data_IF_022996203752
#
_entry.id   IF_022996203752
#
_cell.length_a   1.000
_cell.length_b   1.000
_cell.length_c   1.000
_cell.angle_alpha   90.00
_cell.angle_beta   90.00
_cell.angle_gamma   90.00
#
_symmetry.space_group_name_H-M   'P 1'
#
loop_
_entity.id
_entity.type
_entity.pdbx_description
1 polymer ?
#
# COMPACT_ATOMS: atom_id res chain seq x y z
N UNK A 1 7.58 -22.33 -23.38
CA UNK A 1 6.47 -20.81 -23.30
C UNK A 1 7.46 -19.61 -22.38
N UNK A 2 8.15 -18.73 -22.78
CA UNK A 2 8.52 -17.71 -21.98
C UNK A 2 8.75 -16.49 -22.82
N UNK A 3 7.76 -16.24 -23.52
CA UNK A 3 7.87 -15.03 -24.76
C UNK A 3 6.84 -14.21 -24.48
N UNK A 4 5.39 -14.58 -23.96
CA UNK A 4 4.69 -13.53 -23.89
C UNK A 4 4.59 -12.92 -23.18
N UNK A 5 5.26 -12.80 -22.11
CA UNK A 5 5.27 -11.22 -21.15
C UNK A 5 5.54 -10.46 -22.00
N UNK A 6 6.61 -10.34 -22.23
CA UNK A 6 7.77 -9.12 -22.74
C UNK A 6 7.04 -8.48 -24.03
N UNK A 7 6.32 -8.98 -24.96
CA UNK A 7 5.81 -9.18 -26.09
C UNK A 7 4.97 -8.39 -25.99
N UNK A 8 4.23 -8.38 -24.94
CA UNK A 8 2.94 -7.39 -24.45
C UNK A 8 3.64 -6.14 -23.82
N UNK A 9 4.37 -6.05 -23.27
CA UNK A 9 4.75 -5.00 -22.90
C UNK A 9 5.78 -3.83 -24.11
N UNK A 10 6.58 -4.52 -24.70
CA UNK A 10 6.74 -4.10 -26.07
C UNK A 10 5.59 -2.96 -26.98
N UNK A 11 5.03 -4.02 -27.20
CA UNK A 11 3.49 -3.51 -28.05
C UNK A 11 2.78 -2.60 -27.27
N UNK A 12 2.31 -2.30 -26.04
CA UNK A 12 1.73 -1.04 -25.59
C UNK A 12 2.90 0.24 -25.95
N UNK A 13 3.94 -0.33 -25.54
CA UNK A 13 5.11 0.78 -25.87
C UNK A 13 5.29 1.54 -27.28
N UNK A 14 4.98 0.52 -27.95
CA UNK A 14 5.04 1.24 -29.42
C UNK A 14 3.66 2.12 -30.08
N UNK A 15 2.58 1.18 -29.59
CA UNK A 15 1.57 1.65 -29.68
C UNK A 15 1.52 3.49 -29.06
N UNK A 16 1.73 3.58 -28.16
CA UNK A 16 1.96 4.71 -27.01
C UNK A 16 2.83 5.84 -28.02
N UNK A 17 3.60 5.75 -28.18
CA UNK A 17 4.85 6.62 -29.05
C UNK A 17 4.26 6.46 -30.68
N UNK A 18 3.16 6.18 -31.32
CA UNK A 18 2.42 6.37 -32.47
C UNK A 18 1.46 7.51 -32.86
N UNK A 19 0.75 7.78 -31.45
CA UNK A 19 0.13 8.81 -31.12
C UNK A 19 0.49 10.02 -30.43
N UNK A 20 0.96 11.06 -30.63
CA UNK A 20 1.44 12.29 -30.30
C UNK A 20 0.48 13.29 -29.75
N UNK A 21 -0.86 12.57 -29.34
CA UNK A 21 -1.73 13.31 -29.47
C UNK A 21 -2.92 12.43 -27.80
N UNK A 22 -2.17 11.43 -27.32
CA UNK A 22 -2.52 10.19 -26.26
C UNK A 22 -1.52 10.36 -25.26
N UNK A 23 -2.29 11.03 -23.78
CA UNK A 23 -1.52 11.68 -22.91
C UNK A 23 -0.57 10.45 -22.48
N UNK A 24 0.16 10.28 -22.16
CA UNK A 24 1.50 9.63 -21.68
C UNK A 24 0.86 8.57 -20.73
N UNK A 25 0.66 7.49 -20.77
CA UNK A 25 0.48 5.99 -19.94
C UNK A 25 1.02 6.34 -18.87
N UNK A 26 0.37 6.65 -17.30
CA UNK A 26 0.13 6.60 -16.11
C UNK A 26 0.26 5.21 -15.77
N UNK A 27 1.61 5.24 -14.24
CA UNK A 27 1.50 4.16 -13.50
C UNK A 27 -0.05 3.30 -13.35
N UNK A 28 -1.45 4.92 -12.88
CA UNK A 28 -2.46 4.28 -13.03
C UNK A 28 -3.14 3.02 -13.49
N UNK A 29 -2.75 3.30 -15.34
CA UNK A 29 -3.19 2.19 -16.08
C UNK A 29 -2.47 0.51 -16.12
N UNK A 30 -1.85 0.47 -15.19
CA UNK A 30 -1.44 -0.67 -14.91
C UNK A 30 -1.47 -1.49 -13.62
N UNK A 31 -2.41 -0.77 -13.04
CA UNK A 31 -2.85 -1.02 -11.68
C UNK A 31 -3.91 -2.27 -11.57
N UNK A 32 -3.99 -3.75 -11.72
CA UNK A 32 -4.83 -4.79 -12.35
C UNK A 32 -6.09 -4.45 -11.15
N UNK A 33 -5.68 -4.09 -9.69
CA UNK A 33 -6.72 -4.27 -8.96
C UNK A 33 -6.97 -3.11 -8.44
N UNK A 34 -7.78 -2.40 -8.65
CA UNK A 34 -8.34 -1.17 -8.19
C UNK A 34 -10.34 -1.34 -8.24
N UNK A 35 -10.46 -1.11 -7.02
CA UNK A 35 -12.02 -1.11 -6.64
C UNK A 35 -11.99 -0.08 -7.31
N UNK A 36 -12.89 -0.45 -8.49
CA UNK A 36 -13.20 0.74 -9.69
C UNK A 36 -13.95 1.85 -9.63
N UNK A 37 -14.79 1.67 -8.34
CA UNK A 37 -15.93 2.88 -7.96
C UNK A 37 -16.06 4.08 -7.17
N UNK A 38 -15.20 4.29 -6.19
CA UNK A 38 -14.98 4.41 -4.79
C UNK A 38 -14.13 5.23 -4.42
N UNK A 39 -12.88 4.94 -5.82
CA UNK A 39 -11.80 5.59 -5.04
C UNK A 39 -11.42 6.64 -5.55
N UNK A 40 -11.72 7.64 -6.42
CA UNK A 40 -11.37 9.03 -7.04
C UNK A 40 -12.30 10.27 -6.41
N UNK A 41 -12.82 9.86 -4.70
CA UNK A 41 -13.00 10.86 -3.93
C UNK A 41 -12.57 10.41 -2.66
N UNK A 42 -11.93 9.72 -2.36
CA UNK A 42 -11.39 9.21 -1.15
C UNK A 42 -9.80 10.17 -1.28
N UNK A 43 -9.79 10.93 -0.32
CA UNK A 43 -8.59 11.93 -0.13
C UNK A 43 -7.56 11.33 1.35
N UNK A 44 -6.85 10.41 0.59
CA UNK A 44 -5.82 9.67 1.38
C UNK A 44 -4.76 10.78 2.64
N UNK A 45 -5.03 10.32 3.84
CA UNK A 45 -4.17 11.47 4.90
C UNK A 45 -2.75 11.91 4.66
N UNK A 46 -2.40 13.10 4.14
CA UNK A 46 -1.72 13.56 3.80
C UNK A 46 -0.29 12.63 4.32
N UNK A 47 -0.21 12.79 5.96
CA UNK A 47 0.51 11.81 6.69
C UNK A 47 1.01 10.46 6.18
N UNK A 48 0.17 10.00 6.05
CA UNK A 48 0.31 8.44 5.30
C UNK A 48 0.70 8.59 3.82
N UNK A 49 0.49 9.82 3.22
CA UNK A 49 1.29 9.76 1.47
C UNK A 49 2.72 10.19 2.40
N UNK A 50 3.39 10.79 3.03
CA UNK A 50 4.46 11.44 3.11
C UNK A 50 5.47 10.51 4.30
N UNK A 51 5.10 9.58 5.02
CA UNK A 51 5.29 8.18 5.35
C UNK A 51 5.75 6.80 4.65
N UNK A 52 4.58 6.71 3.18
CA UNK A 52 5.11 5.89 2.60
C UNK A 52 6.12 6.30 1.48
N UNK A 53 6.08 7.41 0.87
CA UNK A 53 7.27 7.53 0.18
C UNK A 53 8.48 7.86 1.23
N UNK A 54 8.73 8.16 2.50
CA UNK A 54 9.82 8.32 3.55
C UNK A 54 10.44 6.45 3.64
N UNK A 55 9.34 5.79 3.43
CA UNK A 55 9.69 4.42 3.66
C UNK A 55 9.91 4.08 2.21
N UNK A 56 9.65 4.29 1.19
CA UNK A 56 10.54 4.23 -0.22
C UNK A 56 11.75 4.34 -0.33
N UNK A 57 12.39 6.10 0.45
CA UNK A 57 13.28 5.61 0.43
C UNK A 57 14.61 5.99 1.35
N UNK A 58 14.16 5.29 2.43
CA UNK A 58 14.49 4.81 3.20
C UNK A 58 15.10 2.87 2.98
N UNK A 59 14.02 2.32 2.24
CA UNK A 59 14.47 0.89 1.40
C UNK A 59 13.39 0.25 2.88
N UNK A 60 12.54 0.86 3.34
CA UNK A 60 11.89 -0.13 4.22
C UNK A 60 10.51 -0.75 4.06
N UNK A 61 10.05 -0.56 2.83
CA UNK A 61 8.49 -0.67 2.52
C UNK A 61 9.15 -2.15 1.57
N UNK A 62 8.01 -3.26 1.61
CA UNK A 62 8.35 -4.32 0.77
C UNK A 62 8.50 -4.52 -0.45
N UNK A 63 8.91 -4.83 -1.24
CA UNK A 63 8.77 -4.53 -2.61
C UNK A 63 7.28 -5.09 -3.61
N UNK A 64 6.80 -6.15 -2.52
CA UNK A 64 5.75 -6.30 -3.26
C UNK A 64 4.56 -5.33 -3.00
N UNK A 65 4.50 -4.41 -2.22
CA UNK A 65 3.64 -3.53 -1.83
C UNK A 65 3.01 -2.44 -2.99
N UNK A 66 4.35 -1.70 -3.45
CA UNK A 66 4.83 -0.71 -4.31
C UNK A 66 3.31 -1.16 -5.69
N UNK A 67 3.10 -2.34 -6.29
CA UNK A 67 2.07 -2.43 -6.74
C UNK A 67 0.59 -2.60 -6.64
N UNK A 68 0.57 -2.53 -5.24
CA UNK A 68 -1.22 -3.04 -4.96
C UNK A 68 -1.40 -1.61 -4.36
N UNK A 69 -0.78 -0.48 -4.40
CA UNK A 69 -1.28 0.58 -3.77
C UNK A 69 -1.31 1.74 -4.97
N UNK A 70 -1.88 2.76 -4.56
CA UNK A 70 -2.31 3.19 -6.04
C UNK A 70 -1.19 5.10 -5.84
N UNK A 71 -0.03 4.86 -6.38
CA UNK A 71 1.68 5.75 -6.24
C UNK A 71 1.00 6.94 -6.85
N UNK A 72 0.17 7.12 -7.81
CA UNK A 72 -0.39 8.23 -8.37
C UNK A 72 -1.41 9.05 -7.31
N UNK A 73 -1.99 8.49 -6.10
CA UNK A 73 -3.08 9.02 -5.64
C UNK A 73 -2.17 9.75 -4.33
N UNK A 74 -0.95 8.76 -3.59
CA UNK A 74 -0.35 8.82 -3.21
C UNK A 74 0.69 10.00 -2.89
N UNK A 75 1.40 10.14 -4.55
CA UNK A 75 1.81 11.24 -4.82
C UNK A 75 1.19 12.52 -4.30
N UNK A 76 -0.22 12.82 -5.05
CA UNK A 76 -0.73 13.80 -5.57
C UNK A 76 -1.33 14.17 -3.90
N UNK A 77 -1.06 13.46 -2.93
CA UNK A 77 -1.63 13.51 -1.39
C UNK A 77 -0.46 14.40 -0.35
N UNK A 78 0.91 14.30 -1.05
CA UNK A 78 2.24 14.69 -0.52
C UNK A 78 1.90 15.73 0.04
N UNK A 79 2.15 16.46 1.02
CA UNK A 79 2.83 17.66 1.64
C UNK A 79 3.84 18.02 2.21
N UNK A 80 4.98 16.77 1.68
CA UNK A 80 6.74 16.91 2.27
C UNK A 80 6.47 17.16 3.96
N UNK A 81 5.71 16.75 4.36
CA UNK A 81 5.55 17.67 6.37
C UNK A 81 5.76 16.15 6.85
N UNK A 82 5.18 16.36 7.82
CA UNK A 82 5.28 15.28 8.87
C UNK A 82 5.20 13.89 8.70
N UNK A 83 6.51 12.58 8.55
CA UNK A 83 6.04 11.20 8.70
C UNK A 83 5.44 10.42 9.95
N UNK A 84 4.23 9.85 9.95
CA UNK A 84 3.88 9.48 10.66
C UNK A 84 5.29 8.28 12.16
N UNK A 85 4.53 8.71 13.14
CA UNK A 85 5.17 7.76 13.99
C UNK A 85 4.03 6.83 14.99
N UNK A 86 4.24 5.67 14.78
CA UNK A 86 5.70 4.45 14.24
C UNK A 86 5.17 4.75 12.53
N UNK A 87 6.02 4.45 11.76
CA UNK A 87 6.33 4.63 10.45
C UNK A 87 5.27 3.41 9.33
N UNK A 88 5.54 1.95 9.86
CA UNK A 88 4.86 1.00 9.72
C UNK A 88 5.01 0.06 10.87
N UNK A 89 4.27 -1.08 10.70
CA UNK A 89 4.22 -2.08 11.31
C UNK A 89 4.19 -3.36 10.00
N UNK A 90 5.54 -4.24 10.12
CA UNK A 90 5.58 -4.81 9.14
C UNK A 90 5.04 -6.62 9.34
N UNK A 91 4.83 -7.29 8.93
CA UNK A 91 4.45 -8.72 8.71
C UNK A 91 4.50 -9.44 7.85
N UNK A 92 3.68 -10.96 8.10
CA UNK A 92 4.21 -12.00 6.85
C UNK A 92 2.86 -11.40 5.85
N UNK A 93 2.99 -10.96 4.69
CA UNK A 93 2.21 -10.29 3.91
C UNK A 93 0.79 -9.24 4.15
N UNK A 94 1.27 -8.34 5.02
CA UNK A 94 0.61 -7.44 5.70
C UNK A 94 1.58 -6.51 6.05
N UNK A 95 1.07 -4.93 5.69
CA UNK A 95 2.04 -3.73 5.94
C UNK A 95 0.52 -3.00 6.97
N UNK A 96 0.86 -2.27 7.86
CA UNK A 96 0.21 -1.57 8.17
C UNK A 96 1.37 0.56 8.25
N UNK A 97 0.49 1.31 7.49
CA UNK A 97 1.33 2.42 7.26
C UNK A 97 0.60 3.89 8.38
N UNK A 98 1.66 4.31 8.77
CA UNK A 98 1.40 5.08 10.34
C UNK A 98 0.31 4.64 11.12
N UNK A 99 0.45 3.53 11.78
CA UNK A 99 -0.24 2.70 12.73
C UNK A 99 -0.74 3.04 13.91
N UNK A 100 -1.90 3.20 14.59
CA UNK A 100 -1.87 3.70 15.89
C UNK A 100 -2.40 2.93 17.01
N UNK A 101 -1.98 2.64 18.48
CA UNK A 101 -3.13 1.87 18.65
C UNK A 101 -4.14 3.02 19.50
N UNK A 102 -5.56 2.53 19.22
CA UNK A 102 -6.63 3.28 19.89
C UNK A 102 -7.54 2.68 20.07
N UNK A 103 -8.36 2.36 21.65
CA UNK A 103 -9.20 1.18 22.14
C UNK A 103 -9.06 -0.10 22.29
N UNK A 104 -7.75 -0.63 22.34
CA UNK A 104 -7.32 -2.08 22.19
C UNK A 104 -7.43 -2.52 20.73
N UNK A 105 -7.62 -1.36 19.66
CA UNK A 105 -7.79 -1.79 18.25
C UNK A 105 -6.27 -0.76 17.42
N UNK A 106 -5.88 -1.62 16.32
CA UNK A 106 -4.79 -0.89 15.87
C UNK A 106 -5.61 -0.23 14.49
N UNK A 107 -5.46 1.24 14.48
CA UNK A 107 -5.92 1.53 13.35
C UNK A 107 -4.76 2.30 12.46
N UNK A 108 -4.50 2.12 11.60
CA UNK A 108 -3.45 2.20 9.93
C UNK A 108 -4.68 3.47 9.06
N UNK A 109 -3.79 4.61 8.64
CA UNK A 109 -4.23 5.01 7.65
C UNK A 109 -4.20 4.31 6.19
N UNK A 110 -3.49 3.48 5.99
CA UNK A 110 -3.20 2.22 5.05
C UNK A 110 -2.98 1.17 5.37
N UNK A 111 -3.72 0.23 4.87
CA UNK A 111 -2.96 -1.32 5.20
C UNK A 111 -3.06 -1.89 3.91
N UNK A 112 -1.93 -2.60 3.52
CA UNK A 112 -1.80 -3.56 2.55
C UNK A 112 -1.20 -4.93 2.92
N UNK A 113 -2.57 -5.93 2.16
CA UNK A 113 -2.45 -6.85 2.42
C UNK A 113 -1.93 -7.89 1.34
N UNK A 114 -1.73 -8.90 1.04
CA UNK A 114 -1.47 -10.10 0.37
C UNK A 114 -2.34 -11.20 0.59
N UNK A 115 -3.61 -11.19 0.64
CA UNK A 115 -4.67 -12.55 0.57
C UNK A 115 -4.44 -13.44 2.19
N UNK A 116 -4.07 -12.27 3.29
CA UNK A 116 -3.61 -13.05 4.57
C UNK A 116 -4.46 -12.76 5.62
N UNK A 117 -5.29 -13.65 6.62
CA UNK A 117 -6.18 -13.61 7.15
C UNK A 117 -6.04 -14.20 8.59
N UNK A 118 -6.18 -14.83 9.92
CA UNK A 118 -6.42 -14.61 10.88
C UNK A 118 -5.18 -13.76 12.18
N UNK A 119 -4.56 -14.52 12.43
CA UNK A 119 -3.65 -13.60 13.49
C UNK A 119 -1.95 -13.60 12.78
N UNK A 120 -1.51 -12.46 13.00
CA UNK A 120 -0.61 -12.32 12.11
C UNK A 120 0.53 -11.32 13.33
N UNK A 121 1.64 -11.99 13.21
CA UNK A 121 3.45 -10.94 13.65
C UNK A 121 3.38 -10.02 12.91
N UNK A 122 3.34 -8.71 13.86
CA UNK A 122 3.59 -7.60 12.94
C UNK A 122 5.07 -6.66 13.78
N UNK A 123 5.71 -6.51 13.07
CA UNK A 123 6.76 -5.32 13.76
C UNK A 123 7.44 -4.05 13.35
N UNK A 124 6.91 -3.41 14.36
CA UNK A 124 7.27 -1.96 14.18
C UNK A 124 8.84 -1.76 13.39
N UNK A 125 9.34 -0.84 12.17
CA UNK A 125 10.47 -0.90 11.85
C UNK A 125 10.85 0.25 12.58
N UNK A 126 10.43 1.16 13.21
CA UNK A 126 11.52 2.50 14.54
C UNK A 126 11.62 1.72 15.76
N UNK A 127 10.96 0.92 16.16
CA UNK A 127 11.11 0.15 17.45
C UNK A 127 11.89 -0.98 17.18
N UNK A 128 11.23 -1.57 15.97
CA UNK A 128 11.33 -3.15 16.47
C UNK A 128 10.91 -4.36 17.14
N UNK A 129 9.68 -3.27 17.72
CA UNK A 129 9.12 -3.81 18.93
C UNK A 129 7.75 -5.07 18.16
N UNK A 130 7.26 -6.36 18.82
CA UNK A 130 6.32 -7.12 18.18
C UNK A 130 4.93 -6.96 18.62
N UNK A 131 4.32 -7.03 17.72
CA UNK A 131 2.65 -6.76 17.48
C UNK A 131 1.76 -7.95 17.25
N UNK A 132 0.59 -8.87 17.61
CA UNK A 132 -0.11 -9.25 17.80
C UNK A 132 -1.93 -8.83 17.08
N UNK A 133 -1.59 -8.76 15.14
CA UNK A 133 -2.97 -8.32 14.91
C UNK A 133 -3.93 -9.17 14.35
N UNK A 134 -5.14 -9.38 14.27
CA UNK A 134 -6.19 -10.17 13.63
C UNK A 134 -6.58 -9.61 12.22
N UNK A 135 -6.24 -9.87 11.27
CA UNK A 135 -6.86 -10.20 9.94
C UNK A 135 -7.90 -10.88 9.69
N UNK A 136 -9.08 -9.85 9.25
CA UNK A 136 -10.44 -10.83 9.02
C UNK A 136 -10.32 -11.57 8.01
N UNK A 137 -10.90 -12.60 8.38
CA UNK A 137 -11.38 -13.57 6.69
C UNK A 137 -11.78 -13.15 5.51
N UNK A 138 -10.96 -13.59 4.72
CA UNK A 138 -11.44 -12.70 3.44
C UNK A 138 -11.01 -11.78 2.53
N UNK A 139 -9.94 -11.43 3.70
CA UNK A 139 -9.07 -10.03 3.15
C UNK A 139 -8.05 -10.46 2.05
N UNK A 140 -8.44 -9.94 0.96
CA UNK A 140 -7.89 -10.44 -0.55
C UNK A 140 -6.39 -9.62 -0.96
N UNK A 141 -6.33 -9.64 -1.99
CA UNK A 141 -5.03 -8.95 -2.56
C UNK A 141 -5.43 -7.64 -2.39
N UNK A 142 -5.06 -6.62 -1.31
CA UNK A 142 -5.96 -5.02 -2.18
C UNK A 142 -5.19 -4.31 -0.64
N UNK A 143 -5.42 -2.87 -0.96
CA UNK A 143 -5.06 -1.84 0.00
C UNK A 143 -6.01 -1.38 0.65
N UNK A 144 -6.08 -1.05 2.07
CA UNK A 144 -7.51 -0.94 2.56
C UNK A 144 -6.90 0.73 3.46
N UNK A 145 -8.26 1.53 3.05
CA UNK A 145 -7.90 2.99 3.59
C UNK A 145 -8.63 2.64 5.45
N UNK A 146 -8.12 3.28 6.20
CA UNK A 146 -8.77 3.54 7.68
C UNK A 146 -8.58 2.18 8.06
N UNK A 147 -8.07 1.39 7.80
CA UNK A 147 -8.36 0.28 8.20
C UNK A 147 -8.05 0.01 10.39
N UNK A 148 -8.82 -0.95 10.47
CA UNK A 148 -9.31 -1.04 11.82
C UNK A 148 -8.91 -2.57 12.21
N UNK A 149 -7.77 -3.27 12.59
CA UNK A 149 -7.91 -4.45 13.29
C UNK A 149 -7.82 -4.19 14.74
N UNK A 150 -8.21 -5.67 15.12
CA UNK A 150 -8.13 -6.05 16.75
C UNK A 150 -6.69 -6.56 16.93
N UNK A 151 -6.22 -6.11 18.38
CA UNK A 151 -4.88 -6.48 18.96
C UNK A 151 -4.95 -7.31 19.74
N UNK A 152 -4.34 -8.21 19.33
CA UNK A 152 -4.52 -10.05 19.05
C UNK A 152 -3.52 -10.00 21.22
N UNK A 153 -2.58 -9.56 21.01
CA UNK A 153 -1.66 -9.39 22.13
C UNK A 153 -0.21 -8.09 22.05
N UNK A 154 -0.23 -7.72 22.94
CA UNK A 154 1.07 -6.70 23.06
C UNK A 154 2.13 -7.60 24.10
N UNK A 155 3.41 -7.48 23.25
CA UNK A 155 4.55 -8.52 23.77
C UNK A 155 5.51 -7.89 24.40
#
# INVERSE_FOLDING_TARGET
MKELGIATLTSCFINANRDSKADAAKPSDFYYFQIREESDRISIPAIACDTFFALIKDGLLPGWVVPLVPVDKLEAGRKRGEVGKPRAWVGEGVILIAPKIEGGQVIAAIAVTEAVEGTVEVMDVDSGETFEIVIPDGTEHCWILDADFNLSRES
#
